data_IF_515223242678
#
_entry.id   IF_515223242678
#
_cell.length_a   1.000
_cell.length_b   1.000
_cell.length_c   1.000
_cell.angle_alpha   90.00
_cell.angle_beta   90.00
_cell.angle_gamma   90.00
#
_symmetry.space_group_name_H-M   'P 1'
#
loop_
_entity.id
_entity.type
_entity.pdbx_description
1 polymer ?
#
# COMPACT_ATOMS: atom_id res chain seq x y z
N UNK A 1 15.99 16.69 -28.83
CA UNK A 1 15.95 15.81 -27.39
C UNK A 1 15.14 14.98 -27.15
N UNK A 2 14.84 13.65 -26.94
CA UNK A 2 13.45 13.40 -26.42
C UNK A 2 13.14 12.70 -25.38
N UNK A 3 12.66 13.54 -24.24
CA UNK A 3 12.72 12.88 -23.09
C UNK A 3 12.08 11.73 -22.64
N UNK A 4 12.87 10.74 -22.26
CA UNK A 4 12.98 9.58 -22.17
C UNK A 4 11.57 9.09 -21.15
N UNK A 5 10.41 9.62 -21.17
CA UNK A 5 9.66 9.10 -20.56
C UNK A 5 9.22 8.35 -19.35
N UNK A 6 8.12 8.29 -18.46
CA UNK A 6 8.37 7.60 -17.04
C UNK A 6 7.63 6.37 -17.26
N UNK A 7 8.53 5.99 -18.12
CA UNK A 7 8.33 4.11 -18.28
C UNK A 7 9.44 3.41 -16.94
N UNK A 8 10.04 3.88 -16.53
CA UNK A 8 10.61 3.08 -15.34
C UNK A 8 10.26 3.37 -13.98
N UNK A 9 9.19 4.18 -13.67
CA UNK A 9 8.38 4.59 -12.73
C UNK A 9 7.71 3.35 -12.62
N UNK A 10 6.55 2.84 -13.45
CA UNK A 10 5.94 1.75 -12.99
C UNK A 10 6.11 0.70 -12.81
N UNK A 11 7.46 0.05 -13.41
CA UNK A 11 8.28 -1.47 -13.72
C UNK A 11 8.05 -1.43 -12.17
N UNK A 12 8.77 -0.46 -11.26
CA UNK A 12 9.44 -0.30 -10.10
C UNK A 12 8.37 -0.91 -8.83
N UNK A 13 6.75 0.00 -9.33
CA UNK A 13 5.51 0.16 -8.05
C UNK A 13 4.99 -1.49 -8.92
N UNK A 14 4.85 -2.13 -9.55
CA UNK A 14 4.26 -3.50 -9.93
C UNK A 14 4.87 -4.32 -9.62
N UNK A 15 6.73 -4.45 -8.85
CA UNK A 15 7.30 -5.19 -8.55
C UNK A 15 7.14 -4.98 -7.21
N UNK A 16 6.59 -3.69 -5.86
CA UNK A 16 6.28 -3.47 -4.93
C UNK A 16 5.22 -4.49 -4.46
N UNK A 17 3.84 -4.25 -5.48
CA UNK A 17 2.56 -4.66 -5.58
C UNK A 17 2.66 -6.63 -5.60
N UNK A 18 3.55 -7.01 -6.30
CA UNK A 18 3.73 -8.24 -6.69
C UNK A 18 4.17 -9.02 -4.99
N UNK A 19 5.23 -8.40 -4.60
CA UNK A 19 6.08 -8.81 -3.28
C UNK A 19 4.86 -8.94 -2.04
N UNK A 20 4.29 -7.84 -1.92
CA UNK A 20 3.15 -7.60 -0.78
C UNK A 20 2.56 -8.10 -1.39
N UNK A 21 1.83 -8.87 -2.27
CA UNK A 21 0.51 -9.62 -2.65
C UNK A 21 1.58 -11.28 -1.76
N UNK A 22 2.39 -11.59 -2.11
CA UNK A 22 3.11 -12.93 -1.89
C UNK A 22 3.18 -12.63 -0.52
N UNK A 23 3.58 -11.65 0.32
CA UNK A 23 4.05 -11.62 1.74
C UNK A 23 2.23 -11.82 2.74
N UNK A 24 1.20 -11.61 1.95
CA UNK A 24 -0.45 -11.16 2.18
C UNK A 24 -0.68 -12.62 2.03
N UNK A 25 -0.34 -13.44 0.83
CA UNK A 25 -0.81 -14.85 0.90
C UNK A 25 0.23 -15.86 2.25
N UNK A 26 1.24 -15.72 2.16
CA UNK A 26 1.91 -16.43 3.03
C UNK A 26 1.59 -16.16 4.54
N UNK A 27 0.64 -14.85 4.90
CA UNK A 27 0.02 -14.41 6.23
C UNK A 27 -0.95 -15.02 6.07
N UNK A 28 -1.99 -15.07 5.16
CA UNK A 28 -2.60 -15.87 5.38
C UNK A 28 -2.76 -17.18 5.57
N UNK A 29 -2.08 -18.08 5.23
CA UNK A 29 -1.96 -19.94 5.22
C UNK A 29 -1.58 -19.67 6.65
N UNK A 30 -0.47 -19.21 7.29
CA UNK A 30 0.50 -18.89 8.41
C UNK A 30 -0.72 -19.02 9.57
N UNK A 31 -1.79 -18.15 9.53
CA UNK A 31 -2.64 -17.17 10.41
C UNK A 31 -3.60 -18.58 10.51
N UNK A 32 -4.25 -18.85 9.37
CA UNK A 32 -5.69 -19.95 9.13
C UNK A 32 -4.95 -21.37 9.82
N UNK A 33 -3.58 -21.55 9.67
CA UNK A 33 -2.79 -23.09 10.13
C UNK A 33 -3.08 -22.69 11.95
N UNK A 34 -2.53 -21.33 12.48
CA UNK A 34 -2.35 -21.10 13.92
C UNK A 34 -3.24 -20.95 14.20
N UNK A 35 -4.53 -20.38 13.37
CA UNK A 35 -6.35 -20.01 14.02
C UNK A 35 -6.40 -21.70 14.47
N UNK A 36 -6.80 -22.58 13.66
CA UNK A 36 -7.53 -23.61 13.38
C UNK A 36 -6.65 -24.41 14.74
N UNK A 37 -5.63 -24.81 14.89
CA UNK A 37 -5.11 -25.09 16.41
C UNK A 37 -5.02 -24.74 17.33
N UNK A 38 -5.22 -23.04 17.50
CA UNK A 38 -4.94 -22.66 18.91
C UNK A 38 -7.21 -22.01 18.97
N UNK A 39 -7.95 -22.34 17.87
CA UNK A 39 -9.33 -22.23 18.17
C UNK A 39 -10.16 -23.70 18.76
N UNK A 40 -9.25 -24.61 17.84
CA UNK A 40 -10.43 -25.99 17.89
C UNK A 40 -9.66 -26.70 18.56
N UNK A 41 -7.99 -26.91 19.10
CA UNK A 41 -7.33 -27.78 19.97
C UNK A 41 -7.53 -27.37 21.32
N UNK A 42 -6.88 -25.87 21.58
CA UNK A 42 -6.53 -25.55 22.79
C UNK A 42 -7.93 -25.57 23.63
N UNK A 43 -9.37 -25.11 23.09
CA UNK A 43 -10.29 -25.14 24.44
C UNK A 43 -10.19 -26.56 24.64
N UNK A 44 -10.21 -27.71 24.05
CA UNK A 44 -10.58 -28.81 24.54
C UNK A 44 -9.66 -29.36 25.49
N UNK A 45 -8.35 -28.90 25.62
CA UNK A 45 -7.65 -29.19 26.67
C UNK A 45 -8.01 -28.89 28.17
N UNK A 46 -9.10 -27.71 27.92
CA UNK A 46 -9.25 -27.57 29.37
C UNK A 46 -10.52 -28.39 29.92
N UNK A 47 -10.89 -29.39 28.78
CA UNK A 47 -11.82 -30.57 29.85
C UNK A 47 -11.35 -31.72 29.80
N UNK A 48 -9.84 -32.04 29.91
CA UNK A 48 -8.83 -33.01 29.64
C UNK A 48 -8.75 -33.48 31.51
N UNK A 49 -8.72 -34.48 31.55
CA UNK A 49 -8.06 -35.14 33.10
C UNK A 49 -6.88 -34.68 33.25
N UNK A 50 -6.27 -34.70 34.18
CA UNK A 50 -5.07 -34.37 34.84
C UNK A 50 -4.73 -35.83 35.92
N UNK A 51 -3.12 -35.66 35.39
CA UNK A 51 -2.27 -36.87 36.31
C UNK A 51 -1.16 -35.99 36.56
N UNK A 52 -0.51 -37.00 37.65
CA UNK A 52 0.61 -36.42 38.33
C UNK A 52 1.76 -37.11 37.69
N UNK A 53 2.72 -36.29 36.78
CA UNK A 53 3.81 -36.35 35.91
C UNK A 53 5.32 -36.88 36.81
N UNK A 54 6.72 -37.26 36.12
CA UNK A 54 7.70 -36.61 36.46
C UNK A 54 8.60 -35.73 35.38
N UNK A 55 8.93 -35.01 35.92
CA UNK A 55 9.57 -34.31 34.93
C UNK A 55 10.75 -34.73 34.49
N UNK A 56 11.29 -34.88 33.36
CA UNK A 56 12.64 -35.43 32.82
C UNK A 56 13.59 -33.95 32.45
N UNK A 57 13.91 -33.50 33.42
CA UNK A 57 14.79 -32.31 33.43
C UNK A 57 16.51 -32.67 33.21
N UNK A 58 16.51 -33.81 31.70
CA UNK A 58 17.67 -34.38 31.81
C UNK A 58 18.65 -32.93 31.02
N UNK A 59 19.97 -32.91 31.57
CA UNK A 59 20.74 -31.67 30.88
C UNK A 59 21.07 -32.32 29.59
N UNK A 60 20.86 -31.42 28.66
CA UNK A 60 22.14 -32.03 27.51
C UNK A 60 23.12 -31.36 27.20
N UNK A 61 24.43 -31.47 27.34
CA UNK A 61 25.45 -31.20 27.80
C UNK A 61 25.70 -29.93 26.82
N UNK A 62 26.16 -28.73 26.91
CA UNK A 62 26.50 -27.96 26.05
C UNK A 62 27.72 -28.49 24.85
N UNK A 63 27.11 -28.13 23.63
CA UNK A 63 28.38 -27.88 22.47
C UNK A 63 28.87 -26.73 22.75
N UNK A 64 30.09 -26.78 23.94
CA UNK A 64 31.43 -25.73 23.12
C UNK A 64 31.70 -25.40 21.84
N UNK A 65 31.60 -24.46 21.60
CA UNK A 65 31.64 -24.05 20.04
C UNK A 65 32.54 -22.90 20.08
N UNK A 66 34.27 -23.58 20.21
CA UNK A 66 35.66 -22.65 19.91
C UNK A 66 35.85 -21.20 20.77
N UNK A 67 36.69 -21.92 21.50
CA UNK A 67 38.47 -20.76 21.38
C UNK A 67 38.00 -19.44 21.55
N UNK A 68 36.87 -18.88 21.50
CA UNK A 68 37.03 -17.08 22.11
C UNK A 68 36.16 -17.22 23.76
N UNK A 69 37.38 -16.74 24.41
CA UNK A 69 37.26 -16.17 25.48
C UNK A 69 36.14 -14.99 25.68
N UNK A 70 35.27 -15.37 26.68
CA UNK A 70 33.81 -14.83 26.68
C UNK A 70 32.26 -15.20 26.15
N UNK A 71 32.32 -16.42 24.95
CA UNK A 71 31.38 -17.04 25.06
C UNK A 71 30.53 -17.75 25.65
N UNK A 72 29.31 -17.32 26.48
CA UNK A 72 28.84 -18.10 27.77
C UNK A 72 28.11 -19.61 26.99
N UNK A 73 28.00 -20.05 27.78
CA UNK A 73 27.62 -21.66 28.10
C UNK A 73 26.19 -22.09 27.75
N UNK A 74 25.27 -21.56 26.51
CA UNK A 74 23.91 -22.14 26.96
C UNK A 74 23.40 -23.51 26.92
N UNK A 75 23.04 -24.01 28.16
CA UNK A 75 21.96 -25.27 28.62
C UNK A 75 20.73 -25.53 28.09
N UNK A 76 21.04 -26.28 27.43
CA UNK A 76 19.51 -26.79 26.67
C UNK A 76 18.83 -28.08 27.33
N UNK A 77 17.90 -27.10 27.94
CA UNK A 77 16.73 -27.78 29.22
C UNK A 77 15.63 -28.54 28.08
N UNK A 78 15.29 -30.12 27.36
CA UNK A 78 14.24 -30.38 27.28
C UNK A 78 13.02 -30.28 28.47
N UNK A 79 11.54 -30.22 28.11
CA UNK A 79 10.56 -30.55 29.17
C UNK A 79 10.04 -31.64 28.72
N UNK A 80 10.99 -32.59 28.62
CA UNK A 80 10.19 -34.12 28.98
C UNK A 80 9.76 -34.71 29.98
N UNK A 81 8.46 -34.95 30.02
CA UNK A 81 8.11 -35.78 31.39
C UNK A 81 7.23 -36.29 31.08
N UNK A 82 6.87 -37.98 32.19
CA UNK A 82 6.22 -39.35 31.70
C UNK A 82 5.57 -39.08 32.73
N UNK A 83 4.09 -39.77 32.42
CA UNK A 83 2.72 -40.25 33.63
C UNK A 83 2.29 -41.41 32.70
N UNK A 84 1.67 -41.79 34.10
CA UNK A 84 1.25 -43.12 33.53
C UNK A 84 -0.86 -42.80 33.83
N UNK A 85 -1.04 -43.88 32.85
CA UNK A 85 -2.58 -43.46 32.75
C UNK A 85 -3.43 -45.00 32.43
N UNK A 86 -3.63 -45.69 33.17
CA UNK A 86 -4.66 -46.85 32.88
C UNK A 86 -3.14 -47.72 33.10
N UNK A 87 -2.10 -47.42 33.75
CA UNK A 87 -1.27 -48.15 34.50
C UNK A 87 0.17 -48.41 33.05
N UNK A 88 -0.32 -47.67 31.75
CA UNK A 88 0.36 -47.41 30.85
C UNK A 88 1.66 -46.33 30.94
N UNK A 89 2.93 -46.03 30.78
CA UNK A 89 3.42 -44.84 31.15
C UNK A 89 3.54 -44.09 29.88
N UNK A 90 3.27 -43.34 29.53
CA UNK A 90 3.32 -42.11 28.04
C UNK A 90 4.60 -41.09 29.00
N UNK A 91 4.84 -40.49 27.68
CA UNK A 91 6.10 -39.25 27.45
C UNK A 91 5.34 -38.15 26.71
N UNK A 92 5.32 -37.16 26.92
CA UNK A 92 4.99 -35.78 26.43
C UNK A 92 6.04 -34.50 26.35
N UNK A 93 6.06 -33.81 25.71
CA UNK A 93 6.89 -32.65 25.78
C UNK A 93 6.50 -31.22 24.98
N UNK A 94 4.74 -31.43 25.13
CA UNK A 94 4.44 -30.35 24.90
C UNK A 94 3.72 -29.44 26.49
N UNK A 95 4.27 -28.79 26.16
CA UNK A 95 3.67 -27.30 27.53
C UNK A 95 2.50 -26.76 27.06
N UNK A 96 1.82 -26.02 26.43
CA UNK A 96 0.59 -25.79 25.76
C UNK A 96 0.28 -26.47 24.11
N UNK A 97 -0.92 -26.22 24.02
CA UNK A 97 -1.10 -26.87 22.79
C UNK A 97 -1.05 -26.13 21.94
N UNK A 98 0.22 -26.25 20.79
CA UNK A 98 0.60 -25.50 19.62
C UNK A 98 1.91 -24.62 20.06
N UNK A 99 2.68 -25.18 20.94
CA UNK A 99 3.79 -24.79 21.55
C UNK A 99 4.47 -25.62 21.80
N UNK A 100 5.71 -26.44 20.93
CA UNK A 100 6.79 -27.57 21.52
C UNK A 100 7.71 -26.99 22.58
N UNK A 101 8.38 -27.56 23.79
CA UNK A 101 9.32 -27.12 24.70
C UNK A 101 10.48 -26.39 23.60
N UNK A 102 11.57 -25.65 23.58
CA UNK A 102 10.41 -24.45 24.22
C UNK A 102 10.03 -23.41 23.05
N UNK A 103 9.15 -22.78 24.10
CA UNK A 103 7.94 -21.77 22.51
C UNK A 103 8.72 -21.41 21.94
N UNK A 104 8.81 -21.48 20.59
CA UNK A 104 9.18 -20.04 19.53
C UNK A 104 10.99 -20.43 19.47
N UNK A 105 11.35 -21.07 18.55
CA UNK A 105 12.53 -20.54 17.86
C UNK A 105 14.06 -20.96 18.52
N UNK A 106 14.03 -22.62 19.06
CA UNK A 106 15.25 -22.90 19.94
C UNK A 106 15.34 -21.91 20.88
N UNK A 107 14.87 -20.91 21.39
CA UNK A 107 15.57 -19.76 22.03
C UNK A 107 15.91 -20.93 23.56
N UNK A 108 17.12 -20.51 23.83
CA UNK A 108 18.10 -20.92 24.92
C UNK A 108 17.51 -20.50 26.29
N UNK A 109 16.91 -21.38 27.10
CA UNK A 109 16.32 -20.70 28.73
C UNK A 109 17.89 -20.80 29.34
N UNK A 110 18.25 -19.53 30.19
CA UNK A 110 19.72 -19.31 31.17
C UNK A 110 18.75 -20.36 32.26
N UNK A 111 19.95 -20.57 33.10
CA UNK A 111 19.42 -21.46 34.34
C UNK A 111 18.49 -20.38 35.32
N UNK A 112 18.27 -19.15 35.16
CA UNK A 112 17.35 -18.23 36.18
C UNK A 112 15.57 -18.56 35.81
N UNK A 113 16.01 -18.68 34.52
CA UNK A 113 14.80 -18.75 33.74
C UNK A 113 14.18 -20.33 33.68
N UNK A 114 15.11 -21.20 33.75
CA UNK A 114 14.89 -22.56 34.53
C UNK A 114 14.18 -22.73 35.20
N UNK A 115 14.50 -22.21 36.46
CA UNK A 115 14.26 -22.44 38.18
C UNK A 115 13.07 -21.75 38.18
N UNK A 116 12.68 -20.89 37.22
CA UNK A 116 11.38 -20.06 37.16
C UNK A 116 10.44 -21.55 37.02
N UNK A 117 10.58 -21.38 35.72
CA UNK A 117 9.81 -22.71 34.68
C UNK A 117 9.36 -23.90 35.97
N UNK A 118 10.52 -24.28 36.40
CA UNK A 118 10.52 -25.01 37.41
C UNK A 118 9.72 -25.36 38.63
N UNK A 119 10.27 -23.59 38.97
CA UNK A 119 9.28 -23.59 40.34
C UNK A 119 7.77 -22.94 40.17
N UNK A 120 7.58 -23.01 38.43
CA UNK A 120 6.04 -22.95 38.21
C UNK A 120 5.01 -23.54 38.25
N UNK A 121 5.98 -25.27 37.67
CA UNK A 121 5.28 -26.69 37.62
C UNK A 121 5.28 -27.62 38.73
N UNK A 122 6.12 -27.31 39.10
CA UNK A 122 6.36 -28.32 40.27
C UNK A 122 5.63 -28.28 41.33
N UNK A 123 4.95 -28.95 42.13
CA UNK A 123 4.61 -29.32 42.88
C UNK A 123 5.74 -29.52 44.18
N UNK A 124 5.98 -29.95 45.44
CA UNK A 124 6.46 -29.64 46.46
C UNK A 124 6.99 -31.34 46.70
N UNK A 125 6.76 -31.84 45.73
CA UNK A 125 7.12 -33.44 45.92
C UNK A 125 7.67 -33.84 44.58
N UNK A 126 8.14 -32.48 43.48
CA UNK A 126 8.72 -31.91 42.05
C UNK A 126 7.83 -32.67 41.35
N UNK A 127 6.84 -32.90 40.81
CA UNK A 127 5.87 -33.92 40.23
C UNK A 127 4.99 -32.41 39.31
N UNK A 128 4.98 -32.71 38.23
CA UNK A 128 4.22 -32.21 37.33
C UNK A 128 2.86 -32.46 37.29
N UNK A 129 1.96 -31.47 37.18
CA UNK A 129 0.62 -31.63 36.89
C UNK A 129 0.10 -32.07 35.32
N UNK A 130 -0.02 -32.74 34.55
CA UNK A 130 0.10 -33.04 33.39
C UNK A 130 -1.63 -33.59 32.79
N UNK A 131 -1.81 -32.62 31.45
CA UNK A 131 -3.12 -33.29 30.93
C UNK A 131 -3.21 -34.01 30.01
N UNK A 132 -4.26 -34.94 29.74
CA UNK A 132 -4.11 -36.14 28.46
C UNK A 132 -5.20 -36.09 27.91
N UNK A 133 -5.37 -35.62 26.57
CA UNK A 133 -6.39 -36.62 25.80
C UNK A 133 -6.74 -37.80 26.32
N UNK A 134 -8.26 -38.11 26.67
CA UNK A 134 -8.80 -39.36 27.13
C UNK A 134 -9.02 -40.33 25.73
N UNK A 135 -9.17 -40.00 24.76
CA UNK A 135 -9.20 -40.48 23.26
C UNK A 135 -7.90 -41.04 22.83
N UNK A 136 -6.75 -40.11 23.46
CA UNK A 136 -5.49 -40.32 22.89
C UNK A 136 -4.63 -40.06 23.87
N UNK A 137 -4.51 -40.90 24.82
CA UNK A 137 -3.28 -40.42 25.76
C UNK A 137 -1.85 -40.36 25.72
N UNK A 138 -1.32 -41.01 24.51
CA UNK A 138 -0.26 -40.00 23.62
C UNK A 138 -0.03 -38.27 23.71
N UNK A 139 -1.06 -37.62 23.34
CA UNK A 139 -1.13 -36.45 23.68
C UNK A 139 -1.82 -35.88 25.03
N UNK A 140 -0.67 -34.78 25.61
CA UNK A 140 -0.85 -34.12 26.90
C UNK A 140 0.13 -32.88 26.65
N UNK A 141 -0.59 -32.14 27.71
CA UNK A 141 0.01 -30.46 28.17
C UNK A 141 0.18 -30.56 29.09
N UNK A 142 1.23 -29.79 29.74
CA UNK A 142 1.02 -29.31 30.90
C UNK A 142 -0.28 -28.14 31.33
N UNK A 143 0.20 -27.39 30.45
CA UNK A 143 -1.10 -26.06 31.08
C UNK A 143 -2.11 -26.28 29.72
N UNK A 144 -3.56 -26.40 30.01
CA UNK A 144 -4.37 -26.08 29.32
C UNK A 144 -5.22 -24.37 29.03
N UNK A 145 -5.87 -24.62 27.93
CA UNK A 145 -6.77 -23.41 27.21
C UNK A 145 -5.48 -23.06 26.57
N UNK A 146 -5.79 -21.71 26.22
CA UNK A 146 -5.77 -20.49 25.18
C UNK A 146 -4.65 -19.23 26.29
N UNK A 147 -3.16 -19.53 26.27
CA UNK A 147 -3.20 -18.36 26.89
C UNK A 147 -3.14 -17.18 25.68
N UNK A 148 -2.35 -16.24 26.73
CA UNK A 148 -2.30 -14.14 26.75
C UNK A 148 -1.29 -14.67 25.04
N UNK A 149 0.03 -15.31 25.27
CA UNK A 149 0.76 -15.30 23.90
C UNK A 149 0.42 -15.62 23.03
N UNK A 150 -0.84 -16.57 22.90
CA UNK A 150 -1.85 -16.93 21.49
C UNK A 150 -2.40 -15.69 21.04
N UNK A 151 -3.09 -15.24 22.48
CA UNK A 151 -3.79 -13.98 22.03
C UNK A 151 -2.95 -13.09 21.34
N UNK A 152 -1.95 -12.88 21.76
CA UNK A 152 -0.89 -11.64 21.35
C UNK A 152 -0.62 -11.97 19.60
N UNK A 153 0.02 -13.22 19.48
CA UNK A 153 0.31 -13.30 18.20
C UNK A 153 -0.96 -13.65 17.15
N UNK A 154 -2.19 -13.40 17.83
CA UNK A 154 -3.33 -13.51 17.47
C UNK A 154 -3.71 -12.08 16.65
N UNK A 155 -3.56 -11.24 17.71
CA UNK A 155 -3.80 -9.54 17.70
C UNK A 155 -2.43 -8.81 16.37
N UNK A 156 -1.34 -9.06 17.11
CA UNK A 156 -0.24 -8.62 16.12
C UNK A 156 -0.32 -9.16 15.07
N UNK A 157 -0.42 -10.04 14.28
CA UNK A 157 -0.59 -10.30 12.88
C UNK A 157 -1.42 -9.62 11.91
N UNK A 158 -2.56 -9.47 12.44
CA UNK A 158 -3.25 -8.97 11.43
C UNK A 158 -3.22 -7.49 11.71
N UNK A 159 -2.29 -6.54 12.92
CA UNK A 159 -1.72 -5.34 12.79
C UNK A 159 -1.13 -5.34 12.14
N UNK A 160 0.04 -5.76 11.75
CA UNK A 160 1.36 -5.72 10.92
C UNK A 160 1.05 -5.61 9.47
N UNK A 161 -0.14 -6.71 9.12
CA UNK A 161 -0.26 -6.76 8.39
C UNK A 161 -1.53 -5.86 7.80
N UNK A 162 -2.33 -4.83 8.27
CA UNK A 162 -3.38 -3.63 8.36
C UNK A 162 -1.87 -2.79 7.97
N UNK A 163 -0.98 -2.48 8.70
CA UNK A 163 0.38 -1.26 8.23
C UNK A 163 0.58 -1.77 7.00
N UNK A 164 1.13 -3.00 6.86
CA UNK A 164 1.67 -3.07 5.51
C UNK A 164 0.65 -2.92 4.44
N UNK A 165 -0.91 -2.97 4.33
CA UNK A 165 -1.68 -2.68 3.12
C UNK A 165 -2.17 -1.24 3.28
N UNK A 166 -1.99 -0.07 4.29
CA UNK A 166 -2.24 0.73 4.14
C UNK A 166 -0.67 1.61 3.88
N UNK A 167 0.61 0.88 4.22
CA UNK A 167 2.05 1.55 3.92
C UNK A 167 1.71 1.35 1.73
N UNK A 168 1.29 0.02 1.57
CA UNK A 168 1.18 0.11 0.23
C UNK A 168 0.19 0.92 -0.53
N UNK A 169 -0.94 0.91 0.08
CA UNK A 169 -1.68 2.17 -0.18
C UNK A 169 -1.16 3.07 -0.47
N UNK A 170 -0.74 3.87 1.05
CA UNK A 170 0.15 5.33 1.29
C UNK A 170 1.13 5.29 -0.32
N UNK A 171 2.15 4.54 -0.60
CA UNK A 171 2.86 4.47 -2.09
C UNK A 171 2.08 4.30 -2.88
N UNK A 172 0.95 3.94 -3.13
CA UNK A 172 0.07 3.90 -4.39
C UNK A 172 -0.34 5.09 -4.43
N UNK A 173 -0.76 6.16 -3.71
CA UNK A 173 -1.51 7.41 -3.42
C UNK A 173 -0.31 8.07 -3.81
N UNK A 174 1.06 8.15 -3.23
CA UNK A 174 2.31 9.07 -3.60
C UNK A 174 2.66 8.91 -5.58
N UNK A 175 2.32 7.84 -5.64
CA UNK A 175 2.74 7.67 -7.22
C UNK A 175 1.80 7.90 -7.84
N UNK A 176 0.25 8.10 -7.72
CA UNK A 176 -0.83 8.52 -8.22
C UNK A 176 -0.80 10.11 -8.46
N UNK A 177 -0.24 10.82 -7.11
CA UNK A 177 -0.33 12.08 -7.59
C UNK A 177 0.62 12.45 -8.89
N UNK A 178 0.03 13.25 -9.62
CA UNK A 178 0.35 13.47 -10.66
C UNK A 178 1.80 14.29 -11.17
N UNK A 179 2.47 14.00 -11.73
CA UNK A 179 4.38 14.44 -11.88
C UNK A 179 3.51 16.34 -11.71
N UNK A 180 4.42 16.58 -11.08
CA UNK A 180 4.46 18.07 -11.16
C UNK A 180 4.31 18.57 -12.57
N UNK A 181 3.53 18.45 -13.38
CA UNK A 181 3.93 18.77 -14.63
C UNK A 181 4.62 20.49 -15.01
N UNK A 182 5.58 20.65 -15.00
CA UNK A 182 6.43 21.66 -16.08
C UNK A 182 5.71 22.40 -16.73
N UNK A 183 4.90 23.34 -16.63
CA UNK A 183 3.51 23.80 -16.79
C UNK A 183 3.90 25.20 -18.30
N UNK A 184 5.10 25.71 -17.89
CA UNK A 184 5.96 26.55 -18.65
C UNK A 184 7.44 26.94 -17.89
N UNK A 185 8.21 27.34 -19.10
CA UNK A 185 9.94 27.39 -19.07
C UNK A 185 9.58 28.78 -18.93
N UNK A 186 10.46 29.81 -18.08
CA UNK A 186 10.65 31.06 -17.74
C UNK A 186 11.91 31.40 -18.11
N UNK A 187 12.21 32.47 -18.91
CA UNK A 187 13.77 32.79 -18.37
C UNK A 187 14.08 33.41 -17.23
N UNK A 188 15.30 33.67 -16.46
CA UNK A 188 15.45 34.60 -15.39
C UNK A 188 15.77 35.82 -16.41
N UNK A 189 15.38 36.62 -15.51
CA UNK A 189 15.55 38.19 -16.01
C UNK A 189 17.04 38.89 -16.18
N UNK A 190 17.74 38.12 -15.27
CA UNK A 190 19.33 38.66 -14.48
C UNK A 190 20.24 37.55 -15.35
N UNK A 191 20.24 36.40 -15.61
CA UNK A 191 21.02 35.68 -16.28
C UNK A 191 20.50 34.27 -17.68
N UNK A 192 19.13 34.83 -18.16
CA UNK A 192 18.79 34.15 -18.55
C UNK A 192 18.78 32.73 -18.67
N UNK A 193 18.71 32.27 -17.56
CA UNK A 193 19.07 30.85 -17.37
C UNK A 193 17.09 30.03 -17.56
N UNK A 194 16.79 29.47 -18.41
CA UNK A 194 15.34 28.45 -18.27
C UNK A 194 14.95 27.68 -16.97
N UNK A 195 14.26 28.32 -16.32
CA UNK A 195 13.62 27.81 -14.93
C UNK A 195 11.99 27.36 -15.76
N UNK A 196 11.98 25.57 -14.90
CA UNK A 196 10.56 25.21 -14.88
C UNK A 196 9.81 25.52 -13.70
N UNK A 197 8.49 26.04 -14.08
CA UNK A 197 7.33 26.31 -13.43
C UNK A 197 6.50 25.78 -13.25
N UNK A 198 5.89 25.32 -11.96
CA UNK A 198 4.78 24.86 -11.55
C UNK A 198 3.68 25.47 -11.45
N UNK A 199 2.14 24.76 -11.45
CA UNK A 199 1.03 24.95 -10.81
C UNK A 199 0.91 25.59 -9.57
N UNK A 200 0.76 26.47 -9.80
CA UNK A 200 1.02 27.29 -8.39
C UNK A 200 2.26 28.40 -7.41
N UNK A 201 2.97 28.70 -8.71
CA UNK A 201 4.21 29.20 -8.87
C UNK A 201 4.25 30.84 -8.87
N UNK A 202 3.06 30.96 -10.18
CA UNK A 202 2.46 32.65 -10.19
C UNK A 202 1.89 32.78 -9.22
N UNK A 203 2.49 34.23 -9.22
CA UNK A 203 2.68 35.28 -8.55
C UNK A 203 3.36 34.89 -6.78
N UNK A 204 3.67 33.63 -6.96
CA UNK A 204 5.15 34.19 -5.36
C UNK A 204 6.34 34.52 -6.23
N UNK A 205 7.03 34.84 -5.25
CA UNK A 205 8.21 35.48 -4.68
C UNK A 205 9.16 34.01 -5.28
N UNK A 206 10.02 33.65 -5.81
CA UNK A 206 10.93 32.64 -6.20
C UNK A 206 12.35 33.20 -6.54
N UNK A 207 13.17 32.20 -5.96
CA UNK A 207 14.37 32.31 -6.32
C UNK A 207 15.42 31.70 -7.89
N UNK A 208 16.00 32.47 -8.66
CA UNK A 208 16.93 32.08 -9.54
C UNK A 208 18.14 30.71 -8.87
N UNK A 209 17.68 29.58 -9.12
CA UNK A 209 18.94 28.38 -8.54
C UNK A 209 20.61 29.16 -9.52
N UNK A 210 20.61 29.84 -10.46
CA UNK A 210 22.21 30.22 -10.89
C UNK A 210 22.46 31.62 -10.22
N UNK A 211 21.79 32.27 -10.22
CA UNK A 211 22.36 33.75 -9.84
C UNK A 211 21.36 34.55 -8.91
N UNK A 212 20.66 33.42 -7.58
CA UNK A 212 19.84 33.88 -6.76
C UNK A 212 19.36 35.06 -6.75
N UNK A 213 18.47 35.53 -7.85
CA UNK A 213 17.51 36.85 -7.77
C UNK A 213 16.76 36.25 -7.16
N UNK A 214 16.02 37.58 -6.64
CA UNK A 214 14.36 37.08 -6.10
C UNK A 214 13.83 38.00 -7.15
N UNK A 215 12.34 36.88 -7.56
CA UNK A 215 11.83 37.85 -8.72
C UNK A 215 10.27 37.18 -8.72
N UNK A 216 9.10 37.80 -9.34
CA UNK A 216 7.93 37.88 -9.18
C UNK A 216 7.83 36.59 -10.39
N UNK A 217 6.74 35.61 -10.31
CA UNK A 217 6.66 35.21 -11.75
C UNK A 217 5.18 35.44 -12.19
N UNK A 218 4.94 36.12 -13.73
CA UNK A 218 4.05 37.26 -13.77
C UNK A 218 2.59 36.03 -14.29
N UNK A 219 1.77 36.94 -13.91
CA UNK A 219 0.24 36.22 -13.46
C UNK A 219 0.16 35.65 -15.28
N UNK A 220 0.53 34.50 -15.43
CA UNK A 220 -0.09 33.93 -16.39
C UNK A 220 0.90 34.35 -18.05
N UNK A 221 1.59 33.70 -18.31
CA UNK A 221 2.57 34.15 -19.38
C UNK A 221 1.46 33.96 -20.93
N UNK A 222 0.20 32.86 -20.79
CA UNK A 222 -0.66 32.77 -21.64
C UNK A 222 -1.84 33.92 -21.96
N UNK A 223 -1.93 34.72 -20.52
CA UNK A 223 -2.90 35.62 -20.71
C UNK A 223 -2.88 37.00 -21.25
N UNK A 224 -1.59 37.47 -21.86
CA UNK A 224 -1.22 38.70 -22.05
C UNK A 224 -0.92 38.30 -23.54
N UNK A 225 -1.22 37.72 -24.56
CA UNK A 225 -1.73 37.95 -26.01
C UNK A 225 -3.05 38.64 -26.09
N UNK A 226 -3.35 40.10 -25.88
CA UNK A 226 -4.37 40.84 -26.02
C UNK A 226 -5.01 40.30 -27.66
N UNK A 227 -4.15 39.68 -28.57
CA UNK A 227 -4.82 39.98 -29.68
C UNK A 227 -5.48 38.77 -30.08
N UNK A 228 -5.07 37.50 -29.35
CA UNK A 228 -5.04 36.02 -29.41
C UNK A 228 -6.34 35.56 -28.99
N UNK A 229 -7.65 36.32 -28.69
CA UNK A 229 -8.88 36.11 -28.23
C UNK A 229 -9.68 36.60 -29.21
N UNK A 230 -9.40 36.47 -30.51
CA UNK A 230 -10.35 36.44 -31.78
C UNK A 230 -10.76 35.40 -32.45
N UNK A 231 -9.61 34.61 -32.06
CA UNK A 231 -9.50 33.56 -33.09
C UNK A 231 -9.27 31.98 -32.87
N UNK A 232 -10.53 31.72 -31.58
CA UNK A 232 -10.55 30.54 -31.62
C UNK A 232 -11.83 29.44 -30.89
N UNK A 233 -12.57 30.18 -31.38
CA UNK A 233 -14.37 29.82 -30.98
C UNK A 233 -15.18 29.76 -32.15
N UNK A 234 -14.79 28.69 -33.26
CA UNK A 234 -16.07 28.03 -33.77
C UNK A 234 -16.20 26.57 -33.72
N UNK A 235 -17.05 26.42 -32.41
CA UNK A 235 -17.76 25.27 -32.75
C UNK A 235 -18.43 24.37 -33.79
N UNK A 236 -18.24 23.15 -34.06
CA UNK A 236 -18.50 22.80 -34.99
C UNK A 236 -20.03 21.93 -34.81
N UNK A 237 -20.58 23.27 -34.97
CA UNK A 237 -22.62 22.53 -35.01
C UNK A 237 -22.99 23.96 -36.38
N UNK A 238 -23.37 22.83 -36.88
CA UNK A 238 -24.23 23.27 -38.53
C UNK A 238 -25.56 24.42 -38.05
N UNK A 239 -25.29 25.66 -38.67
CA UNK A 239 -26.52 26.38 -39.34
C UNK A 239 -25.95 26.90 -40.84
N UNK A 240 -26.33 25.79 -41.85
CA UNK A 240 -26.99 26.04 -43.15
C UNK A 240 -27.28 27.55 -43.33
N UNK A 241 -26.75 28.16 -43.35
CA UNK A 241 -27.22 29.58 -44.07
C UNK A 241 -27.47 29.23 -45.23
N UNK A 242 -28.59 28.48 -46.02
CA UNK A 242 -28.53 28.67 -47.65
C UNK A 242 -28.30 30.32 -47.92
N UNK A 243 -27.18 30.29 -48.43
CA UNK A 243 -26.81 31.30 -49.57
C UNK A 243 -27.37 31.20 -50.72
N UNK A 244 -28.28 32.67 -51.16
CA UNK A 244 -28.81 32.41 -52.92
C UNK A 244 -28.07 33.33 -53.73
N UNK A 245 -27.09 33.02 -54.48
CA UNK A 245 -26.68 33.78 -55.80
C UNK A 245 -27.36 34.76 -56.47
N UNK A 246 -27.41 36.07 -56.67
CA UNK A 246 -28.04 36.60 -57.97
C UNK A 246 -27.28 37.61 -58.52
N UNK A 247 -27.37 38.00 -59.99
CA UNK A 247 -26.94 38.83 -60.37
C UNK A 247 -27.42 40.02 -60.27
N UNK A 248 -26.16 41.23 -60.14
CA UNK A 248 -26.94 42.54 -59.86
C UNK A 248 -27.63 43.49 -61.61
N UNK A 249 -28.97 43.83 -61.38
CA UNK A 249 -29.62 44.00 -62.49
C UNK A 249 -28.37 45.59 -62.97
N UNK A 250 -27.80 46.62 -62.17
CA UNK A 250 -26.97 47.46 -62.61
C UNK A 250 -25.65 47.29 -63.09
N UNK A 251 -24.92 46.40 -62.52
CA UNK A 251 -23.58 45.74 -62.87
C UNK A 251 -22.95 44.46 -63.40
N UNK A 252 -24.26 43.54 -62.91
CA UNK A 252 -23.94 42.27 -63.36
C UNK A 252 -23.20 41.14 -63.16
N UNK A 253 -22.66 41.90 -61.78
CA UNK A 253 -21.46 41.06 -60.71
C UNK A 253 -22.62 39.94 -59.75
N UNK A 254 -22.47 39.07 -59.24
CA UNK A 254 -22.77 37.93 -58.40
C UNK A 254 -22.63 38.69 -56.93
N UNK A 255 -24.21 38.51 -57.00
CA UNK A 255 -24.39 38.98 -54.96
C UNK A 255 -24.45 38.01 -54.46
N UNK A 256 -24.01 37.39 -53.86
CA UNK A 256 -24.27 36.40 -52.70
C UNK A 256 -24.90 36.75 -51.19
N UNK A 257 -26.68 36.48 -51.07
CA UNK A 257 -26.69 37.07 -50.02
C UNK A 257 -27.57 36.00 -49.50
N UNK A 258 -27.97 36.36 -48.00
CA UNK A 258 -28.36 35.35 -46.66
C UNK A 258 -29.80 35.56 -47.72
N UNK A 259 -30.74 34.32 -47.59
CA UNK A 259 -32.15 33.99 -47.89
C UNK A 259 -32.99 34.69 -46.76
N UNK A 260 -32.76 35.34 -45.73
CA UNK A 260 -33.07 36.20 -44.36
C UNK A 260 -33.08 37.64 -45.02
N UNK A 261 -32.33 38.10 -46.01
CA UNK A 261 -32.93 39.30 -46.46
C UNK A 261 -33.81 39.36 -48.12
N UNK A 262 -34.67 38.39 -48.48
CA UNK A 262 -35.47 38.52 -49.61
C UNK A 262 -36.63 39.08 -48.74
N UNK A 263 -36.52 39.89 -49.80
CA UNK A 263 -38.01 41.41 -49.59
C UNK A 263 -37.33 42.61 -48.87
N UNK A 264 -36.22 42.20 -48.49
CA UNK A 264 -35.34 43.40 -48.51
C UNK A 264 -34.62 44.35 -49.29
N UNK A 265 -34.43 45.95 -49.41
CA UNK A 265 -34.11 46.49 -50.29
C UNK A 265 -32.22 46.26 -49.57
N UNK A 266 -31.25 45.88 -50.21
CA UNK A 266 -29.80 45.72 -49.99
C UNK A 266 -28.87 46.46 -51.11
N UNK A 267 -27.83 47.10 -50.76
CA UNK A 267 -27.10 48.25 -51.39
C UNK A 267 -25.91 47.17 -52.03
N UNK A 268 -25.96 46.88 -53.00
CA UNK A 268 -24.88 45.85 -54.18
C UNK A 268 -23.00 46.93 -53.94
N UNK A 269 -21.93 45.53 -53.35
CA UNK A 269 -21.05 46.34 -53.34
C UNK A 269 -20.32 47.08 -54.15
N UNK A 270 -20.78 46.63 -55.37
CA UNK A 270 -19.45 47.13 -55.99
C UNK A 270 -20.29 48.20 -56.88
N UNK A 271 -21.79 48.46 -57.61
CA UNK A 271 -21.72 49.73 -57.79
C UNK A 271 -22.88 50.70 -57.19
N UNK A 272 -22.53 50.34 -55.50
CA UNK A 272 -23.65 50.81 -54.41
C UNK A 272 -25.18 51.42 -55.03
N UNK A 273 -25.77 50.94 -55.63
CA UNK A 273 -27.35 50.60 -56.26
C UNK A 273 -28.05 49.88 -55.56
N UNK A 274 -28.78 50.52 -54.59
CA UNK A 274 -29.92 49.81 -53.67
C UNK A 274 -31.20 48.85 -54.56
N UNK A 275 -30.93 47.65 -54.44
CA UNK A 275 -32.12 46.59 -55.74
C UNK A 275 -32.39 46.01 -54.52
N UNK A 276 -33.83 45.67 -54.79
CA UNK A 276 -34.78 44.75 -53.88
C UNK A 276 -34.95 43.68 -53.75
N UNK A 277 -34.67 42.62 -53.22
CA UNK A 277 -34.60 41.14 -53.42
C UNK A 277 -36.12 40.41 -53.45
N UNK A 278 -36.59 39.68 -54.43
CA UNK A 278 -37.44 39.45 -54.75
C UNK A 278 -38.20 38.91 -53.06
N UNK A 279 -39.33 38.49 -53.18
CA UNK A 279 -40.40 37.98 -51.86
C UNK A 279 -40.42 36.22 -52.61
N UNK A 280 -39.91 35.27 -51.92
CA UNK A 280 -40.07 33.88 -52.16
C UNK A 280 -41.79 33.54 -52.68
#
# INVERSE_FOLDING_TARGET
MTKKGPEKSNKLLWSLIAIWLVFAVISFFVTKKYAVIVFSKAPQTNSWPSVKGVPSWEHHRSRSNSDQPGTENFTYTNCDYTYNVGGTTYTGDVFHWGETCPPGSGFFLTHPERDEVKAKFEDKDGKVTVYYNPSDPSQAVLLRGINTEHIVYMLLWPFFTLIYTGFAWFLLYLFSLPPNEVEFVFPCPRCETEIECYKGMAQKMNWCPECEVRFQFPVNPYLEDPKSEIRSQKDPDQLHQEELTMECPHCSQDLNVSKDLLGQVVECPSCRQQLALPEE
#
